data_IF_737058483799
#
_entry.id   IF_737058483799
#
_cell.length_a   1.000
_cell.length_b   1.000
_cell.length_c   1.000
_cell.angle_alpha   90.00
_cell.angle_beta   90.00
_cell.angle_gamma   90.00
#
_symmetry.space_group_name_H-M   'P 1'
#
loop_
_entity.id
_entity.type
_entity.pdbx_description
1 polymer ?
#
# COMPACT_ATOMS: atom_id res chain seq x y z
N UNK A 1 -16.69 3.25 -0.30
CA UNK A 1 -16.43 3.20 1.07
C UNK A 1 -15.50 2.70 2.02
N UNK A 2 -14.65 3.08 2.89
CA UNK A 2 -13.44 2.59 3.37
C UNK A 2 -14.37 1.31 4.77
N UNK A 3 -14.04 0.15 4.94
CA UNK A 3 -14.07 -0.50 6.04
C UNK A 3 -13.84 -0.23 7.25
N UNK A 4 -14.31 -0.07 8.31
CA UNK A 4 -13.54 -0.06 9.58
C UNK A 4 -13.03 -0.97 10.24
N UNK A 5 -12.31 -1.76 10.43
CA UNK A 5 -11.64 -3.07 10.99
C UNK A 5 -11.78 -2.99 12.06
N UNK A 6 -12.29 -4.08 12.75
CA UNK A 6 -12.08 -4.23 14.29
C UNK A 6 -10.82 -5.11 14.22
N UNK A 7 -10.61 -5.29 15.37
CA UNK A 7 -9.57 -6.29 15.77
C UNK A 7 -9.75 -7.36 15.56
N UNK A 8 -11.08 -8.33 15.86
CA UNK A 8 -11.12 -9.43 15.25
C UNK A 8 -11.11 -9.83 13.98
N UNK A 9 -11.18 -8.66 13.44
CA UNK A 9 -11.40 -9.09 11.47
C UNK A 9 -9.71 -8.58 11.01
N UNK A 10 -8.96 -7.54 11.76
CA UNK A 10 -7.63 -7.24 11.43
C UNK A 10 -6.64 -8.37 11.98
N UNK A 11 -6.82 -8.93 12.66
CA UNK A 11 -6.08 -9.67 13.27
C UNK A 11 -6.06 -11.66 12.39
N UNK A 12 -7.51 -11.57 12.43
CA UNK A 12 -8.05 -12.62 11.46
C UNK A 12 -6.77 -12.93 9.64
N UNK A 13 -6.78 -11.16 9.71
CA UNK A 13 -6.47 -11.31 8.14
C UNK A 13 -4.96 -11.45 8.63
N UNK A 14 -4.04 -11.36 9.22
CA UNK A 14 -2.95 -11.30 9.40
C UNK A 14 -2.28 -12.17 10.56
N UNK A 15 -3.54 -13.68 10.62
CA UNK A 15 -3.12 -14.37 11.84
C UNK A 15 -1.90 -15.23 10.96
N UNK A 16 -0.68 -15.60 11.96
CA UNK A 16 0.59 -16.20 11.20
C UNK A 16 1.11 -15.49 10.39
N UNK A 17 1.43 -14.07 9.78
CA UNK A 17 1.89 -13.34 8.74
C UNK A 17 3.23 -12.42 9.69
N UNK A 18 3.72 -11.88 8.49
CA UNK A 18 4.64 -11.14 9.13
C UNK A 18 4.48 -9.52 8.26
N UNK A 19 4.48 -8.78 9.06
CA UNK A 19 3.94 -7.67 8.76
C UNK A 19 6.09 -6.25 8.74
N UNK A 20 5.85 -6.00 7.70
CA UNK A 20 7.24 -5.03 8.34
C UNK A 20 7.33 -3.46 7.58
N UNK A 21 7.58 -2.57 8.93
CA UNK A 21 6.98 -1.61 8.12
C UNK A 21 9.12 -0.68 8.54
N UNK A 22 9.35 0.19 7.64
CA UNK A 22 10.45 0.36 7.32
C UNK A 22 10.47 2.20 6.95
N UNK A 23 11.37 2.88 8.36
CA UNK A 23 11.00 4.59 7.87
C UNK A 23 11.57 5.28 9.49
N UNK A 24 10.90 6.56 9.20
CA UNK A 24 11.47 7.13 10.75
C UNK A 24 10.46 7.09 11.37
N UNK A 25 10.34 8.46 12.23
CA UNK A 25 8.95 8.67 13.15
C UNK A 25 7.84 8.56 12.76
N UNK A 26 7.56 9.20 11.33
CA UNK A 26 6.18 9.02 11.20
C UNK A 26 5.67 7.97 11.20
N UNK A 27 6.74 7.03 10.04
CA UNK A 27 6.47 5.48 9.90
C UNK A 27 6.48 4.51 11.35
N UNK A 28 7.23 4.78 12.10
CA UNK A 28 7.28 4.38 13.14
C UNK A 28 6.05 4.31 14.19
N UNK A 29 5.36 5.53 14.10
CA UNK A 29 3.96 6.28 14.59
C UNK A 29 2.63 5.14 13.74
N UNK A 30 2.76 5.20 12.98
CA UNK A 30 1.77 4.16 12.04
C UNK A 30 2.05 2.81 12.21
N UNK A 31 3.70 2.45 12.93
CA UNK A 31 3.55 0.66 13.02
C UNK A 31 2.94 0.28 14.26
N UNK A 32 2.91 1.22 15.35
CA UNK A 32 2.52 1.21 16.88
C UNK A 32 0.54 1.12 16.76
N UNK A 33 0.00 2.05 15.98
CA UNK A 33 -0.95 1.99 15.93
C UNK A 33 -1.58 1.28 14.64
N UNK A 34 -0.99 0.61 14.04
CA UNK A 34 -1.61 -0.31 13.05
C UNK A 34 -1.48 -1.66 14.10
N UNK A 35 -0.28 -1.77 14.73
CA UNK A 35 0.08 -3.12 15.96
C UNK A 35 -1.33 -2.98 16.54
N UNK A 36 -1.55 -2.25 17.32
CA UNK A 36 -3.27 -1.71 18.32
C UNK A 36 -4.64 -2.27 17.39
N UNK A 37 -4.47 -1.79 16.06
CA UNK A 37 -5.30 -2.66 15.54
C UNK A 37 -5.76 -3.61 15.32
N UNK A 38 -4.01 -4.36 15.51
CA UNK A 38 -4.27 -5.68 15.27
C UNK A 38 -4.22 -6.30 16.56
N UNK A 39 -3.73 -6.24 17.33
CA UNK A 39 -3.68 -6.85 18.76
C UNK A 39 -4.08 -5.49 20.26
N UNK A 40 -5.24 -5.04 20.75
CA UNK A 40 -4.97 -3.84 21.32
C UNK A 40 -4.25 -4.24 22.78
N UNK A 41 -3.81 -5.34 22.85
CA UNK A 41 -2.94 -5.42 24.19
C UNK A 41 -1.44 -5.14 23.55
N UNK A 42 -0.89 -4.82 22.35
CA UNK A 42 0.27 -4.60 22.04
C UNK A 42 0.85 -2.58 22.80
N UNK A 43 2.03 -2.38 22.77
CA UNK A 43 2.39 -0.83 22.83
C UNK A 43 1.62 -0.33 22.40
N UNK A 44 1.18 0.98 22.75
CA UNK A 44 0.95 2.10 21.58
C UNK A 44 2.10 2.90 20.90
N UNK A 45 3.49 2.95 21.60
CA UNK A 45 4.11 4.03 21.93
C UNK A 45 5.84 3.02 22.16
N UNK A 46 7.00 3.63 21.62
CA UNK A 46 7.95 2.87 22.52
C UNK A 46 8.05 3.20 23.66
N UNK A 47 8.79 1.84 24.73
CA UNK A 47 9.01 2.34 26.23
C UNK A 47 9.92 2.95 25.89
N UNK A 48 9.53 3.92 27.34
CA UNK A 48 10.93 4.73 27.47
C UNK A 48 12.49 4.34 27.65
N UNK A 49 12.62 3.49 27.97
CA UNK A 49 13.76 2.75 28.02
C UNK A 49 14.91 2.36 26.44
N UNK A 50 13.77 2.46 25.62
CA UNK A 50 14.02 2.01 23.58
C UNK A 50 14.13 3.62 23.20
N UNK A 51 15.34 3.02 22.95
CA UNK A 51 16.28 4.66 21.72
C UNK A 51 15.01 4.59 21.13
N UNK A 52 14.69 6.61 20.95
CA UNK A 52 13.95 6.75 19.51
C UNK A 52 13.92 6.37 18.25
N UNK A 53 15.19 6.21 17.87
CA UNK A 53 15.62 5.52 16.74
C UNK A 53 16.15 4.51 16.51
N UNK A 54 15.30 3.64 16.85
CA UNK A 54 16.23 2.06 16.59
C UNK A 54 14.56 0.77 16.16
N UNK A 55 15.00 -0.13 15.83
CA UNK A 55 13.89 -0.79 15.71
C UNK A 55 13.05 -1.55 16.47
N UNK A 56 12.10 -2.49 16.09
CA UNK A 56 10.86 -2.32 17.28
C UNK A 56 10.51 -3.55 16.63
N UNK A 57 10.38 -4.70 17.51
CA UNK A 57 9.52 -5.70 17.26
C UNK A 57 8.12 -6.10 17.93
N UNK A 58 7.16 -6.34 17.40
CA UNK A 58 5.85 -6.53 18.20
C UNK A 58 5.19 -7.79 17.67
N UNK A 59 4.57 -8.86 18.77
CA UNK A 59 4.06 -10.24 18.46
C UNK A 59 3.03 -9.95 18.87
N UNK A 60 1.90 -10.37 18.77
CA UNK A 60 0.53 -10.54 18.93
C UNK A 60 0.19 -12.14 19.01
N UNK A 61 0.25 -12.36 20.73
CA UNK A 61 0.10 -14.08 21.35
C UNK A 61 -1.09 -14.81 20.88
N UNK A 62 -2.16 -13.93 20.55
CA UNK A 62 -3.18 -14.56 20.14
C UNK A 62 -3.35 -14.90 18.67
N UNK A 63 -3.41 -14.58 17.50
CA UNK A 63 -2.87 -14.82 16.29
C UNK A 63 -1.24 -15.16 15.42
N UNK A 64 -0.60 -15.05 16.04
CA UNK A 64 0.86 -14.83 15.47
C UNK A 64 1.15 -13.99 15.07
N UNK A 65 0.72 -13.55 14.55
CA UNK A 65 0.92 -12.05 13.76
C UNK A 65 2.03 -11.33 14.20
N UNK A 66 3.40 -10.92 13.27
CA UNK A 66 4.85 -10.60 13.90
C UNK A 66 4.98 -9.50 12.83
N UNK A 67 4.82 -7.96 14.03
CA UNK A 67 4.83 -6.60 13.31
C UNK A 67 6.42 -6.96 13.72
N UNK A 68 7.38 -5.76 12.54
CA UNK A 68 8.84 -5.60 12.44
C UNK A 68 8.49 -4.14 12.38
N UNK A 69 9.14 -3.16 12.48
CA UNK A 69 9.51 -1.28 12.22
C UNK A 69 11.26 -2.01 12.04
N UNK A 70 11.96 -1.10 11.39
CA UNK A 70 13.42 -1.18 10.91
C UNK A 70 12.98 0.74 10.82
N UNK A 71 14.24 1.51 11.64
CA UNK A 71 14.83 2.08 11.57
C UNK A 71 15.34 3.11 10.56
N UNK A 72 14.79 3.18 9.11
CA UNK A 72 15.72 3.32 8.27
C UNK A 72 15.32 4.93 7.61
N UNK A 73 15.29 5.78 7.98
CA UNK A 73 14.92 7.35 7.45
C UNK A 73 15.63 7.60 6.05
N UNK A 74 16.73 7.06 5.63
CA UNK A 74 17.59 6.61 4.81
C UNK A 74 17.26 5.78 4.12
N UNK A 75 16.49 4.77 3.72
CA UNK A 75 16.50 3.31 3.29
C UNK A 75 18.02 2.68 3.20
N UNK A 76 19.00 3.03 3.50
CA UNK A 76 19.88 2.11 3.64
C UNK A 76 20.52 1.37 4.80
N UNK A 77 20.42 0.67 5.40
CA UNK A 77 20.27 0.36 6.83
C UNK A 77 20.46 -1.30 5.83
N UNK A 78 21.49 -1.94 6.75
CA UNK A 78 21.57 -3.58 6.15
C UNK A 78 20.34 -4.14 6.22
N UNK A 79 19.76 -3.79 7.21
CA UNK A 79 18.24 -4.96 7.50
C UNK A 79 17.36 -4.52 5.45
N UNK A 80 16.96 -3.65 5.87
CA UNK A 80 16.54 -2.95 4.11
C UNK A 80 17.26 -3.46 3.06
N UNK A 81 18.44 -3.27 3.15
CA UNK A 81 18.89 -3.59 1.63
C UNK A 81 18.76 -5.35 1.73
N UNK A 82 19.17 -6.15 2.61
CA UNK A 82 18.87 -7.47 3.48
C UNK A 82 17.45 -7.60 2.67
N UNK A 83 16.54 -6.81 3.15
CA UNK A 83 15.03 -7.27 2.22
C UNK A 83 14.47 -6.70 1.02
N UNK A 84 15.35 -5.72 0.80
CA UNK A 84 14.86 -5.49 -0.88
C UNK A 84 15.75 -6.42 -1.85
N UNK A 85 16.86 -7.11 -1.36
CA UNK A 85 17.99 -8.16 -2.14
C UNK A 85 17.97 -9.32 -1.56
N UNK A 86 16.34 -10.24 -1.48
CA UNK A 86 16.70 -11.24 -0.94
C UNK A 86 17.53 -12.43 -2.02
N UNK A 87 18.46 -12.87 -0.53
CA UNK A 87 19.44 -14.11 -1.66
C UNK A 87 18.29 -15.22 -2.13
N UNK A 88 18.31 -15.90 -2.91
CA UNK A 88 17.67 -17.10 -3.98
C UNK A 88 17.65 -18.16 -2.66
N UNK A 89 18.80 -18.10 -1.90
CA UNK A 89 18.46 -19.16 -0.96
C UNK A 89 18.12 -18.48 0.57
N UNK A 90 17.34 -17.50 0.73
CA UNK A 90 16.24 -17.03 1.82
C UNK A 90 14.90 -17.66 1.17
N UNK A 91 14.50 -17.70 0.36
CA UNK A 91 13.21 -18.03 0.10
C UNK A 91 12.93 -19.51 -0.40
N UNK A 92 14.19 -19.76 -1.03
CA UNK A 92 14.18 -21.21 -1.25
C UNK A 92 14.78 -22.34 -0.41
N UNK A 93 13.88 -23.32 -0.68
CA UNK A 93 13.54 -24.66 0.12
C UNK A 93 15.59 -24.98 0.08
N UNK A 94 16.25 -25.39 1.07
CA UNK A 94 16.98 -26.68 1.18
C UNK A 94 16.22 -27.71 1.29
N UNK A 95 16.80 -28.28 0.52
CA UNK A 95 16.19 -29.70 0.72
C UNK A 95 16.24 -30.75 2.05
N UNK A 96 15.79 -30.76 2.85
CA UNK A 96 15.37 -31.04 4.39
C UNK A 96 13.98 -30.16 5.29
N UNK A 97 13.97 -31.59 5.22
CA UNK A 97 12.55 -31.29 6.15
C UNK A 97 12.02 -30.47 6.85
N UNK A 98 12.01 -28.82 6.86
CA UNK A 98 11.26 -28.28 7.50
C UNK A 98 10.24 -27.13 6.57
N UNK A 99 9.37 -27.51 6.41
CA UNK A 99 7.75 -27.05 5.73
C UNK A 99 7.43 -25.74 6.51
N UNK A 100 7.92 -25.68 7.67
CA UNK A 100 7.52 -24.45 9.01
C UNK A 100 7.90 -23.06 8.48
N UNK A 101 9.78 -23.43 8.58
CA UNK A 101 10.64 -22.44 8.74
C UNK A 101 10.77 -21.02 7.62
N UNK A 102 10.00 -21.76 6.32
CA UNK A 102 10.36 -20.59 5.17
C UNK A 102 9.07 -20.02 5.13
N UNK A 103 8.04 -20.12 5.14
CA UNK A 103 6.75 -19.37 4.89
C UNK A 103 6.54 -18.01 5.77
N UNK A 104 7.55 -18.06 6.92
CA UNK A 104 7.87 -16.89 7.83
C UNK A 104 8.36 -15.85 7.92
N UNK A 105 9.15 -16.08 6.44
CA UNK A 105 10.37 -14.90 6.57
C UNK A 105 10.12 -14.25 5.31
N UNK A 106 9.00 -14.16 4.50
CA UNK A 106 8.56 -13.31 3.51
C UNK A 106 7.26 -12.44 4.03
N UNK A 107 7.73 -11.43 4.12
CA UNK A 107 6.19 -10.43 5.03
C UNK A 107 5.22 -10.61 3.81
N UNK A 108 4.12 -10.63 4.51
CA UNK A 108 3.16 -10.36 3.88
C UNK A 108 2.52 -9.24 3.27
N UNK A 109 3.30 -8.09 3.89
CA UNK A 109 2.91 -6.65 4.10
C UNK A 109 4.37 -6.00 3.85
N UNK A 110 4.67 -4.74 3.35
CA UNK A 110 5.90 -4.05 3.39
C UNK A 110 5.64 -2.84 2.95
N UNK A 111 6.01 -1.85 4.46
CA UNK A 111 5.39 -0.35 3.96
C UNK A 111 6.81 0.35 4.44
N UNK A 112 6.99 1.49 3.59
CA UNK A 112 7.82 2.18 3.04
C UNK A 112 7.60 4.10 3.66
N UNK A 113 8.15 4.41 3.82
CA UNK A 113 8.22 5.54 4.47
C UNK A 113 9.54 6.15 5.11
N UNK A 114 9.55 7.27 3.84
CA UNK A 114 11.03 8.48 3.91
C UNK A 114 10.50 9.42 2.64
N UNK A 115 11.72 10.46 3.40
CA UNK A 115 11.46 11.53 2.68
C UNK A 115 12.05 12.90 3.71
N UNK A 116 11.10 13.29 4.64
CA UNK A 116 11.36 14.39 5.26
C UNK A 116 12.96 14.55 6.03
N UNK A 117 13.59 13.21 6.29
CA UNK A 117 15.10 13.26 6.81
C UNK A 117 15.73 13.53 5.76
N UNK A 118 15.55 13.45 4.54
CA UNK A 118 16.56 14.19 3.44
C UNK A 118 16.78 15.59 3.38
N UNK A 119 14.42 16.15 3.59
CA UNK A 119 14.82 17.44 3.81
C UNK A 119 15.47 18.46 4.74
N UNK A 120 15.23 17.76 5.68
CA UNK A 120 15.76 18.03 7.30
C UNK A 120 17.08 18.52 7.41
N UNK A 121 18.44 17.77 6.92
CA UNK A 121 19.90 17.22 7.48
C UNK A 121 20.00 17.89 5.67
N UNK A 122 20.92 18.75 5.66
CA UNK A 122 21.53 19.72 4.44
C UNK A 122 22.45 18.54 3.91
N UNK A 123 23.28 17.64 4.80
CA UNK A 123 24.24 16.83 4.25
C UNK A 123 23.79 15.20 3.43
N UNK A 124 22.16 15.07 4.29
CA UNK A 124 21.19 14.03 2.98
C UNK A 124 21.62 14.19 1.62
N UNK A 125 21.92 15.18 1.18
CA UNK A 125 21.76 15.39 -0.09
C UNK A 125 20.39 16.04 -1.24
N UNK A 126 19.36 16.13 0.12
CA UNK A 126 18.14 16.92 -0.11
C UNK A 126 17.34 16.29 -1.30
N UNK A 127 16.65 17.01 -1.49
CA UNK A 127 15.56 16.35 -3.23
C UNK A 127 16.01 15.28 -3.97
N UNK A 128 17.53 15.41 -4.56
CA UNK A 128 18.03 14.73 -5.77
C UNK A 128 18.49 13.54 -5.02
N UNK A 129 19.03 13.41 -3.81
CA UNK A 129 19.15 12.05 -3.26
C UNK A 129 18.57 10.89 -2.66
N UNK A 130 16.91 11.65 -2.54
CA UNK A 130 15.87 10.69 -1.94
C UNK A 130 15.55 10.24 -3.35
N UNK A 131 15.62 10.98 -4.38
CA UNK A 131 15.00 10.72 -5.92
C UNK A 131 15.90 9.18 -5.80
N UNK A 132 16.98 9.57 -6.22
CA UNK A 132 17.91 8.68 -6.61
C UNK A 132 18.08 7.17 -5.71
N UNK A 133 17.62 7.38 -4.26
CA UNK A 133 16.90 6.48 -3.56
C UNK A 133 15.70 5.26 -3.91
N UNK A 134 14.88 6.26 -3.93
CA UNK A 134 13.38 5.82 -4.18
C UNK A 134 13.35 5.22 -5.52
N UNK A 135 14.39 5.18 -6.32
CA UNK A 135 14.69 4.85 -7.88
C UNK A 135 14.76 3.74 -7.53
N UNK A 136 16.37 3.34 -6.99
CA UNK A 136 16.79 2.14 -7.07
C UNK A 136 16.10 1.28 -6.00
N UNK A 137 14.68 1.76 -4.64
CA UNK A 137 14.33 1.24 -3.83
C UNK A 137 13.01 0.55 -4.91
N UNK A 138 12.25 0.90 -5.79
CA UNK A 138 11.10 0.48 -6.42
C UNK A 138 12.10 -0.34 -7.34
N UNK A 139 13.43 0.09 -8.55
CA UNK A 139 13.77 -1.08 -9.09
C UNK A 139 13.97 -2.45 -8.28
N UNK A 140 14.36 -2.19 -6.86
CA UNK A 140 14.32 -3.49 -6.22
C UNK A 140 13.60 -4.13 -5.96
N UNK A 141 12.17 -3.49 -5.39
CA UNK A 141 10.85 -3.94 -5.49
C UNK A 141 10.34 -4.86 -6.51
N UNK A 142 10.59 -4.37 -7.73
CA UNK A 142 10.22 -5.14 -9.11
C UNK A 142 10.68 -5.95 -9.43
N UNK A 143 11.85 -6.35 -8.98
CA UNK A 143 12.56 -7.78 -9.57
C UNK A 143 12.45 -8.88 -8.62
N UNK A 144 12.65 -10.19 -9.23
CA UNK A 144 12.45 -11.23 -8.69
C UNK A 144 13.75 -11.80 -8.10
N UNK A 145 13.57 -12.49 -6.57
CA UNK A 145 11.80 -12.59 -6.19
C UNK A 145 11.46 -11.52 -5.33
N UNK A 146 10.39 -11.59 -5.66
CA UNK A 146 9.95 -10.41 -4.51
C UNK A 146 9.47 -10.56 -3.25
N UNK A 147 9.97 -9.49 -2.51
CA UNK A 147 10.76 -9.00 -1.28
C UNK A 147 9.23 -9.26 -0.40
N UNK A 148 7.86 -9.03 -0.70
CA UNK A 148 6.79 -8.75 -0.10
C UNK A 148 5.77 -9.57 -1.12
N UNK A 149 4.60 -9.48 -0.31
CA UNK A 149 3.30 -10.18 -0.80
C UNK A 149 2.44 -9.17 -1.56
N UNK A 150 2.90 -8.23 -0.68
CA UNK A 150 2.01 -6.48 -1.01
C UNK A 150 3.11 -5.40 -0.86
N UNK A 151 3.27 -4.53 -1.24
CA UNK A 151 4.24 -3.13 -0.81
C UNK A 151 3.15 -2.18 -0.79
N UNK A 152 3.55 -1.51 0.13
CA UNK A 152 3.07 0.21 0.25
C UNK A 152 3.95 0.93 0.25
N UNK A 153 3.92 1.67 -0.72
CA UNK A 153 5.02 3.46 -0.68
C UNK A 153 3.93 4.28 -0.01
N UNK A 154 4.41 4.77 1.25
CA UNK A 154 3.60 5.87 2.13
C UNK A 154 4.21 7.05 0.96
N UNK A 155 3.33 7.89 1.05
CA UNK A 155 3.45 9.33 0.75
C UNK A 155 4.76 9.94 1.63
N UNK A 156 5.22 10.88 1.25
CA UNK A 156 5.99 12.13 2.19
C UNK A 156 4.98 12.96 2.68
N UNK A 157 5.20 12.74 3.75
CA UNK A 157 3.84 13.27 4.84
C UNK A 157 3.96 15.11 4.70
N UNK A 158 2.85 15.91 4.32
CA UNK A 158 2.93 17.20 4.96
C UNK A 158 2.86 17.61 5.88
N UNK A 159 3.59 18.92 6.34
CA UNK A 159 3.87 19.86 7.14
C UNK A 159 3.02 20.38 7.91
N UNK A 160 2.61 21.20 9.14
CA UNK A 160 2.04 22.26 9.76
C UNK A 160 3.18 23.07 9.07
N UNK A 161 3.87 24.15 8.59
CA UNK A 161 4.57 24.84 8.88
C UNK A 161 4.58 25.96 10.06
N UNK A 162 3.59 26.62 10.26
CA UNK A 162 3.26 27.23 11.76
C UNK A 162 3.00 26.62 12.63
N UNK A 163 3.67 25.79 12.99
CA UNK A 163 3.58 24.77 13.99
C UNK A 163 5.40 23.87 14.36
N UNK A 164 5.87 23.87 12.71
CA UNK A 164 7.17 23.39 12.96
C UNK A 164 8.17 24.51 14.13
N UNK A 165 9.28 24.05 14.56
CA UNK A 165 10.46 25.06 14.81
C UNK A 165 11.23 25.44 13.68
N UNK A 166 11.75 26.76 14.06
CA UNK A 166 11.91 27.42 12.99
C UNK A 166 13.29 26.77 12.07
N UNK A 167 13.85 25.89 12.56
CA UNK A 167 14.60 24.70 12.10
C UNK A 167 14.43 24.07 11.00
N UNK A 168 12.90 23.41 11.33
CA UNK A 168 12.49 22.66 10.49
C UNK A 168 11.47 23.25 9.37
N UNK A 169 10.79 24.12 9.70
CA UNK A 169 10.10 25.26 8.95
C UNK A 169 10.99 25.91 7.95
N UNK A 170 12.43 25.86 8.23
CA UNK A 170 13.36 26.55 6.94
C UNK A 170 13.34 25.59 5.81
N UNK A 171 14.03 24.16 6.69
CA UNK A 171 14.14 23.02 5.69
C UNK A 171 13.30 22.34 5.12
N UNK A 172 12.32 22.07 5.48
CA UNK A 172 11.18 21.00 5.32
C UNK A 172 9.58 22.13 4.71
N UNK A 173 9.84 22.37 3.33
CA UNK A 173 9.08 23.16 2.52
C UNK A 173 8.03 22.49 2.00
N UNK A 174 6.75 22.73 1.73
CA UNK A 174 5.71 22.41 0.63
C UNK A 174 6.10 21.95 -0.42
N UNK A 175 6.51 22.58 -1.13
CA UNK A 175 6.56 22.76 -2.42
C UNK A 175 7.79 21.37 -2.61
N UNK A 176 8.81 21.30 -1.87
CA UNK A 176 9.29 19.76 -1.89
C UNK A 176 9.24 19.01 -1.72
N UNK A 177 7.89 18.60 -0.23
CA UNK A 177 7.40 17.67 -0.31
C UNK A 177 6.16 17.07 -1.30
N UNK A 178 5.52 18.10 -2.34
CA UNK A 178 4.93 18.07 -3.02
C UNK A 178 5.85 17.35 -4.17
N UNK A 179 6.75 18.02 -4.51
CA UNK A 179 7.87 17.59 -5.66
C UNK A 179 7.89 16.12 -5.25
N UNK A 180 8.41 15.40 -4.45
CA UNK A 180 8.42 13.75 -3.67
C UNK A 180 7.15 13.10 -3.89
N UNK A 181 6.19 13.60 -3.41
CA UNK A 181 4.80 12.70 -3.94
C UNK A 181 4.63 12.95 -5.17
N UNK A 182 4.60 14.49 -6.16
CA UNK A 182 4.13 14.21 -7.55
C UNK A 182 5.56 13.05 -8.24
N UNK A 183 6.97 13.07 -7.84
CA UNK A 183 7.46 11.75 -8.70
C UNK A 183 7.78 10.69 -8.33
N UNK A 184 6.97 10.31 -6.95
CA UNK A 184 6.34 8.75 -6.37
C UNK A 184 5.05 8.49 -7.13
N UNK A 185 4.45 9.10 -7.54
CA UNK A 185 3.18 9.07 -7.82
C UNK A 185 3.74 8.96 -9.74
N UNK A 186 4.38 9.52 -10.34
CA UNK A 186 4.70 9.35 -11.47
C UNK A 186 5.43 7.95 -12.11
N UNK A 187 6.60 7.80 -10.61
CA UNK A 187 7.04 6.35 -10.97
C UNK A 187 6.20 5.11 -10.63
N UNK A 188 5.44 5.05 -9.79
CA UNK A 188 4.25 4.57 -9.10
C UNK A 188 3.39 4.13 -10.74
N UNK A 189 3.26 5.07 -11.15
CA UNK A 189 2.01 5.47 -12.51
C UNK A 189 2.46 6.03 -13.22
N UNK A 190 3.39 5.25 -14.10
CA UNK A 190 4.05 6.25 -15.52
C UNK A 190 3.45 5.88 -16.39
N UNK A 191 2.97 7.27 -17.17
CA UNK A 191 2.02 7.57 -17.99
C UNK A 191 2.01 6.37 -19.17
N UNK A 192 1.04 6.23 -20.14
CA UNK A 192 1.27 5.04 -20.98
C UNK A 192 1.86 5.60 -22.16
N UNK A 193 2.73 5.07 -22.27
CA UNK A 193 3.17 6.14 -23.61
C UNK A 193 2.76 4.97 -24.47
N UNK A 194 2.08 5.03 -25.70
CA UNK A 194 1.62 4.50 -26.63
C UNK A 194 1.29 3.03 -26.81
N UNK A 195 0.73 2.62 -27.40
CA UNK A 195 -0.12 1.51 -27.58
C UNK A 195 1.03 0.75 -27.81
N UNK A 196 1.53 -0.29 -26.70
CA UNK A 196 2.19 -1.69 -26.57
C UNK A 196 2.04 -2.09 -27.84
N UNK A 197 2.88 -3.09 -28.95
CA UNK A 197 2.47 -3.77 -29.89
C UNK A 197 1.23 -5.03 -28.66
N UNK A 198 0.69 -5.90 -29.26
CA UNK A 198 -0.21 -6.81 -28.83
C UNK A 198 0.33 -8.05 -28.31
N UNK A 199 1.65 -8.26 -27.94
CA UNK A 199 2.44 -9.39 -27.91
C UNK A 199 3.26 -8.90 -26.26
N UNK A 200 2.84 -7.73 -25.33
CA UNK A 200 4.35 -7.76 -24.78
C UNK A 200 3.20 -8.51 -23.18
N UNK A 201 3.83 -9.01 -23.15
CA UNK A 201 4.16 -10.23 -21.96
C UNK A 201 3.90 -9.36 -20.58
N UNK A 202 2.33 -9.31 -20.29
CA UNK A 202 2.65 -8.44 -18.97
C UNK A 202 3.45 -9.00 -17.93
N UNK A 203 4.29 -8.16 -17.74
CA UNK A 203 5.41 -7.98 -16.62
C UNK A 203 4.38 -8.36 -15.37
N UNK A 204 4.27 -9.21 -14.59
CA UNK A 204 3.45 -9.05 -13.08
C UNK A 204 4.66 -7.99 -12.24
N UNK A 205 4.10 -6.71 -12.49
CA UNK A 205 4.66 -5.95 -11.58
C UNK A 205 4.08 -6.46 -10.54
N UNK A 206 4.70 -6.15 -9.33
CA UNK A 206 4.62 -6.26 -7.57
C UNK A 206 3.27 -5.07 -7.86
N UNK A 207 2.34 -5.35 -7.33
CA UNK A 207 1.43 -4.21 -6.53
C UNK A 207 2.14 -2.91 -5.67
N UNK A 208 2.54 -2.69 -6.12
CA UNK A 208 2.91 -1.36 -5.45
C UNK A 208 1.65 -0.28 -4.92
N UNK A 209 1.03 0.17 -3.71
CA UNK A 209 0.11 1.02 -3.58
C UNK A 209 0.70 2.16 -3.19
N UNK A 210 -0.07 3.14 -3.40
CA UNK A 210 0.77 4.74 -3.01
C UNK A 210 -0.59 5.17 -2.57
N UNK A 211 -0.84 5.05 -1.40
CA UNK A 211 -2.07 6.02 -0.43
C UNK A 211 -1.69 7.43 -0.39
N UNK A 212 -2.25 7.96 -1.77
CA UNK A 212 -2.04 9.70 -1.62
C UNK A 212 -3.36 10.04 -0.73
N UNK A 213 -4.23 9.58 -0.34
CA UNK A 213 -5.25 9.97 0.77
C UNK A 213 -4.66 10.21 2.45
N UNK A 214 -3.34 9.74 2.51
CA UNK A 214 -2.88 9.72 3.69
C UNK A 214 -2.77 11.48 4.10
N UNK A 215 -2.26 12.13 3.21
CA UNK A 215 -1.72 13.63 3.26
C UNK A 215 -3.25 14.79 2.66
N UNK A 216 -4.10 13.79 2.23
CA UNK A 216 -5.92 14.73 2.19
C UNK A 216 -6.25 14.49 3.27
N UNK A 217 -6.16 13.25 4.61
CA UNK A 217 -6.68 13.64 5.80
C UNK A 217 -5.86 14.34 6.68
N UNK A 218 -4.79 14.92 6.63
CA UNK A 218 -4.56 15.61 7.50
C UNK A 218 -5.25 16.51 7.82
N UNK A 219 -5.40 16.98 9.09
CA UNK A 219 -5.85 18.28 9.93
C UNK A 219 -5.01 18.48 10.78
N UNK A 220 -4.53 19.87 10.40
CA UNK A 220 -3.44 20.76 11.09
C UNK A 220 -4.14 21.13 13.04
N UNK A 221 -5.15 20.85 13.06
CA UNK A 221 -5.74 20.89 14.33
C UNK A 221 -5.21 19.59 15.31
N UNK A 222 -4.82 18.43 14.32
CA UNK A 222 -4.64 16.82 15.15
C UNK A 222 -2.88 16.70 15.51
N UNK A 223 -2.37 18.10 15.26
CA UNK A 223 -0.69 17.59 15.46
C UNK A 223 -0.18 19.03 16.02
N UNK A 224 0.49 18.97 17.26
CA UNK A 224 1.20 19.99 18.14
C UNK A 224 2.46 20.84 17.61
N UNK A 225 3.29 19.84 17.48
CA UNK A 225 4.25 20.18 16.65
C UNK A 225 4.96 19.89 15.02
N UNK A 226 3.63 20.16 14.07
CA UNK A 226 3.66 20.45 13.21
C UNK A 226 3.92 19.26 11.85
N UNK A 227 4.54 17.86 12.39
CA UNK A 227 5.18 16.80 11.97
C UNK A 227 4.38 15.52 12.06
N UNK A 228 4.42 15.42 13.62
CA UNK A 228 3.34 14.64 13.93
C UNK A 228 1.95 14.23 14.51
N UNK A 229 1.30 13.69 13.45
CA UNK A 229 -0.52 13.66 13.98
C UNK A 229 -0.88 13.02 15.05
N UNK A 230 -2.26 12.90 15.61
CA UNK A 230 -2.97 12.17 16.83
C UNK A 230 -2.74 11.30 16.48
N UNK A 231 -2.64 10.45 17.61
CA UNK A 231 -3.14 8.84 17.69
C UNK A 231 -4.45 8.19 16.20
N UNK A 232 -5.35 9.19 16.32
CA UNK A 232 -6.70 8.93 16.02
C UNK A 232 -6.52 8.99 14.56
N UNK A 233 -5.71 10.51 14.06
CA UNK A 233 -5.52 10.21 12.63
C UNK A 233 -4.89 8.71 12.23
N UNK A 234 -3.67 8.65 12.69
CA UNK A 234 -2.70 7.87 12.43
C UNK A 234 -3.47 6.19 12.55
N UNK A 235 -4.34 6.18 13.36
CA UNK A 235 -5.16 4.78 13.40
C UNK A 235 -6.21 4.75 11.88
N UNK A 236 -6.82 6.49 11.81
CA UNK A 236 -7.24 5.73 10.21
C UNK A 236 -6.22 5.41 9.22
N UNK A 237 -5.33 6.47 9.25
CA UNK A 237 -4.18 5.60 8.45
C UNK A 237 -3.90 3.91 8.23
N UNK A 238 -3.90 4.18 9.51
CA UNK A 238 -3.50 1.95 9.80
C UNK A 238 -4.58 1.17 9.13
N UNK A 239 -6.27 1.91 9.20
CA UNK A 239 -7.65 1.33 8.21
C UNK A 239 -7.28 1.96 7.04
N UNK A 240 -6.39 2.49 6.74
CA UNK A 240 -6.60 2.21 5.05
C UNK A 240 -5.83 0.92 4.96
N UNK A 241 -4.49 0.54 5.31
CA UNK A 241 -3.55 -0.11 4.90
C UNK A 241 -3.94 -1.55 4.95
N UNK A 242 -4.50 -1.76 6.12
CA UNK A 242 -5.92 -2.78 6.33
C UNK A 242 -7.08 -3.01 5.14
N UNK A 243 -7.14 -1.64 4.91
CA UNK A 243 -8.51 -1.42 3.40
C UNK A 243 -7.48 -2.49 2.21
N UNK A 244 -6.40 -1.79 2.18
CA UNK A 244 -5.51 -2.04 0.64
C UNK A 244 -5.89 -3.32 0.96
N UNK A 245 -4.71 -4.05 1.90
CA UNK A 245 -4.72 -5.66 2.05
C UNK A 245 -5.67 -6.68 2.52
N UNK A 246 -6.62 -6.48 3.13
CA UNK A 246 -7.47 -7.13 3.57
C UNK A 246 -8.91 -7.11 3.09
N UNK A 247 -9.59 -6.23 1.98
CA UNK A 247 -10.71 -6.39 1.43
C UNK A 247 -11.01 -6.86 0.36
N UNK A 248 -10.14 -8.18 -0.25
CA UNK A 248 -10.75 -9.28 -0.71
C UNK A 248 -10.78 -10.59 0.46
N UNK A 249 -10.54 -10.70 1.72
CA UNK A 249 -11.19 -11.74 2.67
C UNK A 249 -12.28 -11.12 2.59
N UNK A 250 -13.13 -10.14 3.14
CA UNK A 250 -14.23 -9.67 2.87
C UNK A 250 -15.47 -10.08 2.86
N UNK A 251 -16.46 -10.24 2.92
CA UNK A 251 -17.65 -10.97 2.34
C UNK A 251 -18.42 -9.66 1.41
N UNK A 252 -18.35 -10.32 -0.02
CA UNK A 252 -18.29 -9.22 -1.04
C UNK A 252 -20.65 -9.14 -0.96
N UNK A 253 -21.04 -8.29 -0.20
CA UNK A 253 -22.33 -7.79 -0.35
C UNK A 253 -22.78 -7.06 -0.19
N UNK A 254 -23.26 -6.32 -1.12
CA UNK A 254 -23.57 -4.91 -1.49
C UNK A 254 -24.03 -4.29 0.04
N UNK A 255 -23.86 -2.82 0.18
CA UNK A 255 -23.28 -1.85 -0.75
C UNK A 255 -21.80 -2.11 -0.63
N UNK A 256 -20.97 -3.16 -0.15
CA UNK A 256 -19.55 -2.81 0.14
C UNK A 256 -19.42 -4.10 -0.89
N UNK A 257 -19.69 -4.81 -2.31
CA UNK A 257 -19.15 -5.91 -3.24
C UNK A 257 -18.06 -5.21 -4.14
N UNK A 258 -17.72 -3.71 -3.29
CA UNK A 258 -16.34 -3.20 -4.55
C UNK A 258 -15.62 -3.06 -3.14
N UNK A 259 -14.33 -3.70 -3.77
CA UNK A 259 -12.77 -2.70 -2.64
C UNK A 259 -12.67 -1.80 -3.04
N UNK A 260 -12.41 -1.07 -1.93
CA UNK A 260 -11.76 0.51 -1.77
C UNK A 260 -10.23 -0.08 -2.31
N UNK A 261 -9.93 1.19 -3.22
CA UNK A 261 -8.61 1.51 -3.03
C UNK A 261 -8.09 0.60 -3.91
N UNK A 262 -8.50 -0.20 -4.79
CA UNK A 262 -7.96 -1.16 -6.24
C UNK A 262 -8.26 -0.36 -7.34
N UNK A 263 -7.19 -0.02 -7.79
CA UNK A 263 -7.35 0.99 -9.27
C UNK A 263 -8.42 -0.90 -9.83
N UNK A 264 -9.28 -0.80 -10.85
CA UNK A 264 -10.00 -1.75 -11.73
C UNK A 264 -9.28 -1.74 -12.59
N UNK A 265 -8.72 -2.74 -12.89
CA UNK A 265 -8.05 -3.11 -14.64
C UNK A 265 -9.19 -2.20 -15.37
N UNK A 266 -8.96 -1.10 -16.35
CA UNK A 266 -9.23 -0.89 -17.32
C UNK A 266 -10.20 -1.80 -18.09
N UNK A 267 -11.64 -1.93 -19.14
CA UNK A 267 -12.13 -2.47 -19.32
C UNK A 267 -11.00 -2.43 -20.70
N UNK A 268 -10.55 -3.68 -21.20
CA UNK A 268 -10.07 -3.45 -22.56
C UNK A 268 -10.95 -3.33 -23.63
N UNK A 269 -10.07 -2.51 -25.07
CA UNK A 269 -10.58 -2.06 -25.94
C UNK A 269 -11.92 -2.98 -26.61
N UNK A 270 -11.38 -4.65 -26.24
CA UNK A 270 -12.16 -5.52 -26.80
C UNK A 270 -13.42 -5.71 -26.40
N UNK A 271 -13.59 -5.45 -24.83
CA UNK A 271 -14.34 -5.82 -23.91
C UNK A 271 -15.49 -4.52 -24.31
N UNK A 272 -14.84 -3.14 -24.76
CA UNK A 272 -15.70 -2.27 -24.88
C UNK A 272 -16.36 -2.45 -26.77
N UNK A 273 -15.45 -2.84 -26.96
CA UNK A 273 -15.62 -2.90 -28.35
C UNK A 273 -17.09 -4.48 -27.79
N UNK A 274 -17.07 -5.07 -27.63
CA UNK A 274 -18.03 -6.17 -27.74
C UNK A 274 -19.15 -5.38 -26.48
N UNK A 275 -19.21 -4.99 -25.63
CA UNK A 275 -20.85 -3.91 -25.43
C UNK A 275 -20.77 -3.40 -26.19
N UNK A 276 -20.29 -2.44 -27.13
CA UNK A 276 -20.80 -1.54 -28.34
C UNK A 276 -21.53 -2.38 -29.21
N UNK A 277 -21.26 -3.80 -29.23
CA UNK A 277 -21.64 -4.54 -30.49
C UNK A 277 -22.95 -4.68 -30.30
N UNK A 278 -22.85 -5.44 -28.94
CA UNK A 278 -23.72 -6.27 -28.47
C UNK A 278 -25.53 -5.05 -27.70
N UNK A 279 -24.89 -3.61 -27.95
CA UNK A 279 -25.87 -2.55 -27.91
C UNK A 279 -26.30 -2.40 -29.18
N UNK A 280 -25.69 -2.17 -29.87
CA UNK A 280 -25.80 -1.61 -31.77
C UNK A 280 -26.47 -3.01 -32.38
N UNK A 281 -26.81 -4.10 -31.87
CA UNK A 281 -26.99 -5.51 -32.40
C UNK A 281 -28.05 -5.73 -31.80
N UNK A 282 -28.50 -5.64 -30.48
CA UNK A 282 -29.48 -5.91 -29.74
C UNK A 282 -31.04 -5.25 -30.37
N UNK A 283 -30.72 -3.56 -30.41
CA UNK A 283 -32.18 -2.93 -31.31
C UNK A 283 -32.08 -3.75 -32.45
N UNK A 284 -31.08 -4.02 -33.38
CA UNK A 284 -31.41 -4.09 -34.94
C UNK A 284 -31.99 -5.35 -34.81
N UNK A 285 -31.55 -6.82 -33.62
CA UNK A 285 -32.57 -8.05 -33.58
C UNK A 285 -33.86 -7.74 -33.55
N UNK A 286 -34.20 -7.04 -31.98
CA UNK A 286 -35.24 -6.64 -31.91
C UNK A 286 -36.25 -6.21 -33.17
N UNK A 287 -35.76 -5.29 -33.75
CA UNK A 287 -36.57 -4.51 -35.18
C UNK A 287 -36.30 -4.85 -36.36
N UNK A 288 -35.80 -6.45 -36.71
CA UNK A 288 -35.87 -7.29 -37.87
C UNK A 288 -36.82 -8.23 -37.70
N UNK A 289 -36.78 -8.43 -36.07
CA UNK A 289 -37.87 -9.48 -35.77
C UNK A 289 -39.54 -8.98 -36.10
N UNK A 290 -39.28 -7.43 -35.64
CA UNK A 290 -40.88 -7.17 -35.41
C UNK A 290 -41.00 -7.04 -37.02
N UNK A 291 -40.57 -7.17 -38.40
CA UNK A 291 -40.53 -6.83 -39.56
C UNK A 291 -40.92 -8.22 -40.12
N UNK A 292 -40.83 -9.01 -39.25
CA UNK A 292 -40.90 -10.67 -39.77
C UNK A 292 -42.09 -11.21 -39.69
N UNK A 293 -43.08 -10.16 -38.87
CA UNK A 293 -44.31 -11.07 -38.59
C UNK A 293 -44.34 -12.43 -37.65
N UNK A 294 -43.48 -12.52 -37.11
CA UNK A 294 -43.46 -13.54 -36.06
C UNK A 294 -43.58 -13.65 -34.77
N UNK A 295 -44.64 -13.68 -34.15
CA UNK A 295 -44.96 -13.07 -32.71
C UNK A 295 -43.79 -13.77 -32.00
N UNK A 296 -42.79 -13.48 -30.36
CA UNK A 296 -42.27 -13.54 -30.01
C UNK A 296 -42.88 -15.16 -29.46
N UNK A 297 -42.34 -16.18 -29.39
CA UNK A 297 -42.32 -17.52 -28.57
C UNK A 297 -42.01 -17.20 -26.84
N UNK A 298 -43.35 -17.44 -26.62
CA UNK A 298 -43.41 -16.77 -25.00
C UNK A 298 -42.67 -18.28 -24.38
N UNK A 299 -41.46 -18.05 -24.06
CA UNK A 299 -40.78 -18.81 -22.76
C UNK A 299 -41.09 -18.75 -21.29
N UNK A 300 -42.46 -19.15 -21.43
CA UNK A 300 -42.63 -19.39 -20.22
C UNK A 300 -43.72 -21.07 -19.82
N UNK A 301 -42.78 -21.92 -19.72
CA UNK A 301 -43.51 -23.05 -19.32
C UNK A 301 -42.25 -23.59 -17.83
N UNK A 302 -42.88 -23.13 -17.13
CA UNK A 302 -41.97 -24.08 -15.94
C UNK A 302 -43.01 -24.96 -15.15
N UNK A 303 -43.19 -25.90 -14.74
CA UNK A 303 -43.90 -26.51 -13.93
C UNK A 303 -43.78 -26.28 -12.23
#
# INVERSE_FOLDING_TARGET
MLHSYQTKEASTCFASRKVVFIGDSVTRKLFFQFGQVIDNTLPTAPTEDQQKHSDHSLRSKKTDTRLEFYWDPYLNTTNTQNLLHPSKSAFGGGSGNTTEGTLFNKPSLLVFGSGLWYLRYPESGGLSAWEAKIESTIDALTRDPKPADEVVLLPVEEVVPAKLSRERASSMQLPDIDAMNSDLFHRIHPPQSAPSPLFSTQLTSLPISFPLVFNKMLDPTETDDGLHFSDKLVRMQANILLNLKCNDGLPKVFPLDKTCCRAYPRPSYLHVMILALAILWGPYSMLSGYRSGQPPRSLLKYP
#
